data_IF_635032899844
#
_entry.id   IF_635032899844
#
_cell.length_a   1.000
_cell.length_b   1.000
_cell.length_c   1.000
_cell.angle_alpha   90.00
_cell.angle_beta   90.00
_cell.angle_gamma   90.00
#
_symmetry.space_group_name_H-M   'P 1'
#
loop_
_entity.id
_entity.type
_entity.pdbx_description
1 polymer ?
#
# COMPACT_ATOMS: atom_id res chain seq x y z
N UNK A 1 28.74 0.07 -3.88
CA UNK A 1 27.38 0.37 -4.03
C UNK A 1 26.90 1.85 -2.49
N UNK A 2 26.61 2.68 -2.60
CA UNK A 2 26.53 4.01 -1.63
C UNK A 2 25.28 3.57 -0.88
N UNK A 3 25.48 3.68 0.55
CA UNK A 3 24.98 3.29 1.64
C UNK A 3 24.31 4.18 2.16
N UNK A 4 23.10 4.77 1.71
CA UNK A 4 22.33 5.76 2.47
C UNK A 4 21.66 5.19 3.96
N UNK A 5 21.79 5.87 4.59
CA UNK A 5 21.53 5.91 6.48
C UNK A 5 20.36 6.34 6.34
N UNK A 6 19.60 6.18 6.65
CA UNK A 6 18.17 6.50 7.05
C UNK A 6 18.20 6.55 8.65
N UNK A 7 17.83 7.76 9.02
CA UNK A 7 18.09 8.12 10.44
C UNK A 7 16.62 7.94 10.93
N UNK A 8 15.87 8.43 12.12
CA UNK A 8 15.08 8.15 12.82
C UNK A 8 13.96 9.40 12.34
N UNK A 9 14.35 10.41 11.86
CA UNK A 9 14.10 11.69 10.97
C UNK A 9 13.91 11.18 9.63
N UNK A 10 14.26 10.35 9.26
CA UNK A 10 13.97 10.27 7.43
C UNK A 10 12.59 9.79 6.97
N UNK A 11 12.68 10.95 6.09
CA UNK A 11 11.05 11.20 5.47
C UNK A 11 9.94 10.06 4.81
N UNK A 12 11.25 8.82 4.73
CA UNK A 12 10.36 7.79 4.55
C UNK A 12 9.66 7.09 5.08
N UNK A 13 10.33 7.14 6.60
CA UNK A 13 10.24 6.38 7.99
C UNK A 13 8.36 6.81 7.86
N UNK A 14 8.09 7.78 8.29
CA UNK A 14 6.86 8.45 8.44
C UNK A 14 5.96 8.16 7.20
N UNK A 15 6.29 8.64 5.94
CA UNK A 15 5.38 8.05 4.53
C UNK A 15 5.33 6.12 5.26
N UNK A 16 5.95 5.56 5.38
CA UNK A 16 5.71 4.29 5.44
C UNK A 16 4.74 4.37 6.66
N UNK A 17 4.98 4.71 7.78
CA UNK A 17 4.17 4.42 9.12
C UNK A 17 2.42 4.96 8.83
N UNK A 18 2.38 6.15 8.21
CA UNK A 18 0.70 7.07 7.83
C UNK A 18 0.74 5.97 6.54
N UNK A 19 1.18 5.01 5.44
CA UNK A 19 0.49 4.34 4.68
C UNK A 19 0.05 3.40 5.33
N UNK A 20 0.57 2.42 6.18
CA UNK A 20 0.07 1.82 7.35
C UNK A 20 -0.87 1.72 8.19
N UNK A 21 -0.46 3.21 8.58
CA UNK A 21 -1.91 3.53 9.52
C UNK A 21 -2.74 3.35 8.64
N UNK A 22 -3.42 4.28 7.12
CA UNK A 22 -4.40 4.42 6.36
C UNK A 22 -4.79 3.11 5.80
N UNK A 23 -3.47 2.02 5.63
CA UNK A 23 -4.14 0.48 5.37
C UNK A 23 -4.93 0.05 6.21
N UNK A 24 -4.47 -0.29 7.54
CA UNK A 24 -5.16 -0.69 8.85
C UNK A 24 -6.43 0.16 9.18
N UNK A 25 -6.17 1.63 8.81
CA UNK A 25 -7.69 1.91 9.13
C UNK A 25 -8.73 1.70 8.21
N UNK A 26 -8.81 1.50 6.95
CA UNK A 26 -9.36 0.76 5.89
C UNK A 26 -9.58 -0.28 5.91
N UNK A 27 -8.52 -1.43 6.47
CA UNK A 27 -9.52 -2.96 7.16
C UNK A 27 -9.77 -3.13 7.65
N UNK A 28 -9.70 -1.90 9.03
CA UNK A 28 -10.69 -2.23 10.44
C UNK A 28 -12.28 -2.07 10.00
N UNK A 29 -12.48 -0.37 9.33
CA UNK A 29 -13.59 -0.32 8.98
C UNK A 29 -14.10 -1.35 7.92
N UNK A 30 -13.61 -1.87 6.84
CA UNK A 30 -14.01 -2.82 6.29
C UNK A 30 -14.89 -4.28 6.96
N UNK A 31 -13.92 -4.36 8.14
CA UNK A 31 -14.47 -5.24 9.00
C UNK A 31 -15.17 -4.88 10.04
N UNK A 32 -15.20 -3.72 10.72
CA UNK A 32 -16.55 -3.20 11.30
C UNK A 32 -17.99 -2.70 10.77
N UNK A 33 -17.51 -2.00 9.40
CA UNK A 33 -18.97 -2.03 8.24
C UNK A 33 -19.60 -3.56 7.68
N UNK A 34 -19.02 -4.97 8.26
CA UNK A 34 -19.67 -6.15 7.97
C UNK A 34 -20.70 -6.49 8.84
N UNK A 35 -21.99 -7.13 8.62
CA UNK A 35 -22.63 -7.08 10.30
C UNK A 35 -22.09 -8.39 10.55
N UNK A 36 -21.40 -9.42 10.01
CA UNK A 36 -21.06 -11.16 10.11
C UNK A 36 -19.48 -10.94 10.84
N UNK A 37 -18.84 -9.67 10.37
CA UNK A 37 -17.47 -9.95 11.15
C UNK A 37 -17.30 -8.99 12.07
N UNK A 38 -18.48 -7.93 12.13
CA UNK A 38 -18.48 -6.96 13.37
C UNK A 38 -19.23 -8.09 14.45
N UNK A 39 -19.28 -8.99 14.58
CA UNK A 39 -20.30 -10.11 15.76
C UNK A 39 -19.12 -10.73 15.90
N UNK A 40 -17.53 -11.01 15.30
CA UNK A 40 -16.86 -11.99 15.76
C UNK A 40 -16.37 -11.49 16.95
N UNK A 41 -16.21 -12.42 17.69
CA UNK A 41 -15.86 -12.13 19.40
C UNK A 41 -14.20 -11.90 19.17
N UNK A 42 -13.29 -12.26 18.30
CA UNK A 42 -11.69 -12.02 18.62
C UNK A 42 -11.93 -10.37 17.79
N UNK A 43 -12.50 -9.71 17.28
CA UNK A 43 -13.01 -8.83 16.82
C UNK A 43 -13.48 -7.66 17.40
N UNK A 44 -14.33 -8.00 18.28
CA UNK A 44 -14.56 -7.22 19.55
C UNK A 44 -13.83 -7.29 20.74
N UNK A 45 -13.04 -8.19 21.02
CA UNK A 45 -12.42 -8.51 21.54
C UNK A 45 -10.84 -7.72 21.36
N UNK A 46 -10.49 -7.50 20.07
CA UNK A 46 -9.24 -6.67 19.62
C UNK A 46 -9.55 -5.59 19.67
N UNK A 47 -10.76 -4.40 19.71
CA UNK A 47 -11.16 -3.39 19.50
C UNK A 47 -11.59 -3.03 20.96
N UNK A 48 -11.88 -3.61 21.87
CA UNK A 48 -12.72 -3.53 23.47
C UNK A 48 -11.53 -3.60 24.47
N UNK A 49 -10.12 -4.13 24.34
CA UNK A 49 -9.22 -4.31 24.77
C UNK A 49 -8.47 -3.15 25.14
N UNK A 50 -8.17 -2.64 26.26
CA UNK A 50 -6.93 -1.64 26.66
C UNK A 50 -5.50 -1.97 26.06
N UNK A 51 -5.01 -3.05 26.98
CA UNK A 51 -3.83 -3.77 26.24
C UNK A 51 -4.00 -5.04 25.63
N UNK A 52 -3.64 -5.17 24.42
CA UNK A 52 -3.25 -5.84 23.67
C UNK A 52 -2.41 -6.88 23.79
N UNK A 53 -2.52 -8.11 23.79
CA UNK A 53 -1.89 -9.71 24.00
C UNK A 53 -0.42 -9.09 23.51
N UNK A 54 0.91 -9.82 24.11
CA UNK A 54 1.80 -9.21 23.38
C UNK A 54 2.06 -10.77 21.62
N UNK A 55 2.10 -9.94 20.88
CA UNK A 55 2.36 -11.10 19.63
C UNK A 55 3.25 -12.01 19.71
N UNK A 56 2.93 -13.04 20.39
CA UNK A 56 3.45 -14.35 20.48
C UNK A 56 4.26 -15.15 19.56
N UNK A 57 3.46 -15.02 18.44
CA UNK A 57 3.85 -16.48 17.44
C UNK A 57 4.03 -15.87 16.23
N UNK A 58 4.20 -14.29 15.98
CA UNK A 58 4.51 -13.86 14.99
C UNK A 58 6.30 -14.48 13.77
N UNK A 59 6.91 -15.01 14.89
CA UNK A 59 8.29 -15.88 14.41
C UNK A 59 8.31 -16.81 13.85
N UNK A 60 7.36 -17.64 13.72
CA UNK A 60 6.68 -19.07 13.23
C UNK A 60 6.92 -19.33 11.76
N UNK A 61 6.28 -17.45 10.76
CA UNK A 61 6.39 -17.75 9.67
C UNK A 61 7.68 -17.29 8.91
N UNK A 62 8.68 -17.04 9.31
CA UNK A 62 9.81 -16.73 8.90
C UNK A 62 11.27 -18.05 9.13
N UNK A 63 10.71 -19.35 9.00
CA UNK A 63 11.44 -20.60 8.99
C UNK A 63 11.50 -21.04 7.55
N UNK A 64 13.06 -21.85 7.75
CA UNK A 64 12.90 -22.65 6.23
C UNK A 64 12.28 -23.99 5.82
N UNK A 65 11.48 -24.30 6.62
CA UNK A 65 10.45 -24.86 6.40
C UNK A 65 9.48 -24.48 6.01
N UNK A 66 9.07 -23.47 5.60
CA UNK A 66 7.93 -23.07 4.31
C UNK A 66 8.18 -23.02 3.15
N UNK A 67 9.38 -22.67 3.03
CA UNK A 67 9.93 -23.05 1.06
C UNK A 67 9.94 -24.27 1.18
N UNK A 68 9.99 -25.53 2.02
CA UNK A 68 10.05 -26.65 1.89
C UNK A 68 8.35 -27.34 1.84
N UNK A 69 7.70 -26.47 2.65
CA UNK A 69 6.51 -26.58 2.52
C UNK A 69 5.47 -26.09 1.04
N UNK A 70 5.55 -25.38 0.74
CA UNK A 70 5.54 -24.68 -0.12
C UNK A 70 5.81 -25.37 -1.64
N UNK A 71 6.92 -26.12 -1.77
CA UNK A 71 7.44 -26.80 -2.74
C UNK A 71 6.91 -28.18 -2.50
N UNK A 72 6.52 -28.58 -1.62
CA UNK A 72 5.25 -29.94 -1.10
C UNK A 72 3.94 -29.81 -1.54
N UNK A 73 3.70 -28.64 -1.07
CA UNK A 73 2.29 -28.40 -1.59
C UNK A 73 1.66 -28.11 -2.83
N UNK A 74 2.82 -27.52 -3.48
CA UNK A 74 2.85 -27.42 -5.23
C UNK A 74 2.95 -28.38 -6.30
N UNK A 75 3.75 -29.64 -5.72
CA UNK A 75 3.77 -30.91 -6.04
C UNK A 75 2.43 -32.21 -5.33
N UNK A 76 1.81 -31.18 -4.27
CA UNK A 76 0.85 -32.27 -4.10
C UNK A 76 -1.13 -31.55 -4.69
N UNK A 77 -0.66 -30.37 -5.03
CA UNK A 77 -1.77 -29.80 -5.60
C UNK A 77 -1.82 -29.92 -7.05
N UNK A 78 -0.41 -30.16 -7.68
CA UNK A 78 -0.45 -31.10 -8.93
C UNK A 78 -1.00 -32.48 -9.45
N UNK A 79 -1.52 -32.92 -8.17
CA UNK A 79 -2.06 -34.53 -7.88
C UNK A 79 -2.76 -34.81 -7.30
N UNK A 80 -4.18 -33.77 -6.77
CA UNK A 80 -4.83 -33.63 -6.48
C UNK A 80 -6.03 -32.45 -7.07
N UNK A 81 -5.87 -32.54 -8.42
CA UNK A 81 -6.73 -32.59 -9.29
C UNK A 81 -7.90 -33.24 -9.23
N UNK A 82 -8.92 -33.46 -8.14
CA UNK A 82 -9.87 -34.54 -8.34
C UNK A 82 -11.05 -33.66 -9.41
N UNK A 83 -10.97 -33.62 -10.40
CA UNK A 83 -11.92 -33.10 -11.55
C UNK A 83 -13.24 -33.03 -10.69
N UNK A 84 -13.93 -32.63 -9.91
CA UNK A 84 -15.50 -31.63 -9.63
C UNK A 84 -15.96 -31.90 -10.80
N UNK A 85 -16.95 -32.59 -11.38
CA UNK A 85 -17.49 -32.72 -13.24
C UNK A 85 -18.37 -31.43 -12.94
N UNK A 86 -18.62 -30.47 -11.95
CA UNK A 86 -19.53 -29.41 -11.91
C UNK A 86 -18.99 -28.14 -11.80
N UNK A 87 -18.00 -27.41 -12.58
CA UNK A 87 -17.24 -26.48 -12.50
C UNK A 87 -18.82 -25.44 -13.13
N UNK A 88 -19.34 -24.82 -11.71
CA UNK A 88 -20.21 -24.32 -11.44
C UNK A 88 -20.13 -22.58 -12.27
N UNK A 89 -20.45 -22.67 -13.96
CA UNK A 89 -20.48 -21.83 -14.59
C UNK A 89 -20.57 -20.36 -14.81
N UNK A 90 -20.95 -20.11 -13.09
CA UNK A 90 -21.20 -18.70 -13.13
C UNK A 90 -19.45 -18.61 -12.05
N UNK A 91 -19.61 -19.79 -11.60
CA UNK A 91 -17.72 -19.23 -10.58
C UNK A 91 -16.60 -18.82 -11.79
N UNK A 92 -16.77 -19.82 -12.93
CA UNK A 92 -15.82 -19.44 -14.10
C UNK A 92 -15.98 -18.07 -14.71
N UNK A 93 -17.42 -17.84 -14.97
CA UNK A 93 -17.45 -16.17 -15.48
C UNK A 93 -16.97 -15.05 -14.61
N UNK A 94 -17.36 -15.29 -13.21
CA UNK A 94 -17.18 -14.85 -12.09
C UNK A 94 -15.46 -14.66 -12.01
N UNK A 95 -14.76 -15.88 -11.75
CA UNK A 95 -13.40 -15.61 -12.17
C UNK A 95 -12.69 -14.94 -13.30
N UNK A 96 -12.87 -14.74 -14.45
CA UNK A 96 -12.63 -14.02 -15.75
C UNK A 96 -12.94 -12.68 -15.44
N UNK A 97 -14.38 -12.48 -14.72
CA UNK A 97 -14.81 -11.11 -14.40
C UNK A 97 -13.52 -10.73 -13.21
N UNK A 98 -13.50 -10.96 -11.93
CA UNK A 98 -12.30 -10.36 -11.79
C UNK A 98 -11.18 -10.89 -12.13
N UNK A 99 -10.24 -11.64 -12.63
CA UNK A 99 -9.39 -11.59 -13.63
C UNK A 99 -9.20 -9.91 -14.45
N UNK A 100 -10.58 -9.94 -15.07
CA UNK A 100 -10.58 -8.61 -15.66
C UNK A 100 -10.23 -7.24 -15.10
N UNK A 101 -10.83 -6.91 -14.04
CA UNK A 101 -11.19 -6.27 -13.25
C UNK A 101 -9.54 -5.85 -12.42
N UNK A 102 -9.25 -6.73 -12.33
CA UNK A 102 -7.71 -7.24 -11.75
C UNK A 102 -6.73 -5.99 -12.75
N UNK A 103 -6.78 -6.67 -13.53
CA UNK A 103 -5.96 -5.88 -14.74
C UNK A 103 -6.46 -4.61 -15.35
N UNK A 104 -7.37 -4.16 -15.02
CA UNK A 104 -7.84 -2.79 -15.55
C UNK A 104 -7.51 -1.96 -14.34
N UNK A 105 -7.55 -2.32 -13.12
CA UNK A 105 -7.32 -1.29 -11.83
C UNK A 105 -5.57 -1.32 -11.78
N UNK A 106 -4.78 -2.30 -11.94
CA UNK A 106 -3.53 -2.57 -12.22
C UNK A 106 -2.91 -1.50 -13.25
N UNK A 107 -3.56 -1.33 -14.78
CA UNK A 107 -3.24 -0.33 -15.48
C UNK A 107 -3.64 0.64 -14.54
N UNK A 108 -5.24 1.48 -13.98
CA UNK A 108 -5.27 2.24 -13.37
C UNK A 108 -4.31 2.68 -12.20
N UNK A 109 -4.08 2.03 -11.79
CA UNK A 109 -2.84 2.63 -10.51
C UNK A 109 -1.38 2.53 -11.34
N UNK A 110 -1.07 1.94 -12.66
CA UNK A 110 0.18 2.48 -12.74
C UNK A 110 0.16 4.00 -13.88
N UNK A 111 -0.85 4.14 -14.30
CA UNK A 111 -1.42 5.65 -14.62
C UNK A 111 -1.23 6.76 -13.54
N UNK A 112 -2.46 6.19 -12.27
CA UNK A 112 -1.94 6.89 -11.20
C UNK A 112 -0.77 7.27 -10.23
N UNK A 113 -0.19 6.14 -10.40
CA UNK A 113 1.77 6.63 -9.71
C UNK A 113 2.36 7.61 -10.87
N UNK A 114 2.30 7.31 -11.98
CA UNK A 114 2.55 7.84 -13.21
C UNK A 114 2.58 9.70 -13.18
N UNK A 115 0.62 10.07 -12.73
CA UNK A 115 0.34 11.18 -12.37
C UNK A 115 1.06 12.15 -11.04
N UNK A 116 1.36 11.26 -9.84
CA UNK A 116 1.82 11.72 -8.82
C UNK A 116 3.17 11.85 -9.15
N UNK A 117 3.68 11.09 -10.15
CA UNK A 117 5.59 11.44 -10.26
C UNK A 117 5.08 12.88 -11.17
N UNK A 118 4.42 12.93 -12.02
CA UNK A 118 4.59 14.01 -12.75
C UNK A 118 4.03 15.31 -12.04
N UNK A 119 3.20 15.44 -11.17
CA UNK A 119 2.84 16.10 -9.68
C UNK A 119 4.02 16.51 -9.04
N UNK A 120 5.03 15.95 -8.20
CA UNK A 120 5.89 16.05 -7.72
C UNK A 120 6.61 16.54 -8.69
N UNK A 121 6.95 16.47 -9.97
CA UNK A 121 7.89 17.52 -10.70
C UNK A 121 7.47 18.67 -11.06
N UNK A 122 6.26 18.53 -11.49
CA UNK A 122 5.31 20.40 -11.68
C UNK A 122 5.91 21.11 -10.16
N UNK A 123 5.34 20.25 -8.74
CA UNK A 123 5.32 21.52 -7.70
C UNK A 123 7.28 21.40 -7.75
N UNK A 124 8.13 21.06 -8.18
CA UNK A 124 9.82 21.39 -8.50
C UNK A 124 10.20 22.46 -9.06
N UNK A 125 9.21 22.23 -10.33
CA UNK A 125 9.53 22.78 -11.12
C UNK A 125 8.82 24.63 -11.18
N UNK A 126 7.63 24.76 -10.86
CA UNK A 126 6.86 25.76 -10.25
C UNK A 126 7.95 26.43 -9.10
N UNK A 127 8.54 25.58 -7.83
CA UNK A 127 9.70 26.41 -7.18
C UNK A 127 10.74 26.71 -7.51
N UNK A 128 11.32 26.44 -8.52
CA UNK A 128 12.34 26.52 -9.30
C UNK A 128 12.41 28.08 -10.06
N UNK A 129 10.57 28.26 -10.79
CA UNK A 129 10.29 29.20 -11.42
C UNK A 129 10.11 30.55 -10.55
N UNK A 130 9.47 30.63 -9.23
CA UNK A 130 9.39 31.38 -8.50
C UNK A 130 10.62 32.03 -8.01
N UNK A 131 11.49 31.03 -7.51
CA UNK A 131 12.78 31.27 -7.49
C UNK A 131 13.43 32.38 -8.26
N UNK A 132 13.31 31.81 -9.97
CA UNK A 132 14.15 32.49 -10.53
C UNK A 132 13.61 33.77 -10.88
N UNK A 133 11.96 33.69 -10.94
CA UNK A 133 11.32 35.19 -10.78
C UNK A 133 11.51 35.93 -10.25
N UNK A 134 11.65 35.60 -8.83
CA UNK A 134 12.39 36.57 -7.46
C UNK A 134 13.48 37.06 -7.75
N UNK A 135 14.84 36.39 -8.32
CA UNK A 135 16.08 36.64 -8.26
C UNK A 135 16.21 37.49 -9.80
N UNK A 136 15.41 37.53 -10.78
CA UNK A 136 14.86 38.46 -12.18
C UNK A 136 14.34 39.69 -11.23
N UNK A 137 13.36 39.64 -10.35
CA UNK A 137 12.85 41.06 -9.57
C UNK A 137 14.14 41.71 -9.37
N UNK A 138 14.80 41.00 -8.44
CA UNK A 138 15.60 41.98 -7.76
C UNK A 138 17.07 42.74 -8.59
N UNK A 139 16.98 42.02 -9.78
CA UNK A 139 17.90 42.62 -10.91
C UNK A 139 17.57 43.24 -11.89
N UNK A 140 16.48 43.40 -11.40
CA UNK A 140 15.23 44.88 -12.59
C UNK A 140 15.79 46.06 -11.53
N UNK A 141 16.14 47.03 -12.73
CA UNK A 141 16.27 48.31 -12.42
C UNK A 141 14.89 49.10 -12.71
N UNK A 142 13.96 48.61 -13.35
CA UNK A 142 12.79 49.54 -13.12
C UNK A 142 11.87 48.57 -12.17
N UNK A 143 11.04 49.73 -10.76
CA UNK A 143 10.91 48.85 -9.85
C UNK A 143 9.38 49.05 -9.95
N UNK A 144 9.10 48.97 -11.14
CA UNK A 144 7.28 48.80 -11.59
C UNK A 144 7.96 47.15 -11.96
N UNK A 145 8.52 46.75 -12.72
CA UNK A 145 8.96 45.57 -13.46
C UNK A 145 9.36 44.77 -12.26
N UNK A 146 10.13 45.00 -11.27
CA UNK A 146 10.77 44.20 -10.06
C UNK A 146 9.77 44.21 -9.63
N UNK A 147 8.82 45.24 -9.32
CA UNK A 147 7.56 44.70 -8.25
C UNK A 147 6.75 43.61 -8.94
N UNK A 148 6.57 43.63 -10.15
CA UNK A 148 5.57 42.39 -11.05
C UNK A 148 5.78 41.28 -10.44
N UNK A 149 7.54 41.09 -10.97
CA UNK A 149 8.30 39.99 -11.07
C UNK A 149 7.82 39.45 -9.43
N UNK A 150 8.49 40.20 -8.46
CA UNK A 150 7.98 39.70 -6.86
C UNK A 150 6.65 39.46 -6.86
N UNK A 151 5.72 39.94 -7.13
CA UNK A 151 4.49 39.25 -7.31
C UNK A 151 4.11 38.11 -7.70
N UNK A 152 4.75 37.79 -8.97
CA UNK A 152 4.68 36.37 -10.13
C UNK A 152 5.24 35.59 -8.71
N UNK A 153 6.63 35.63 -8.57
CA UNK A 153 7.25 34.82 -7.67
C UNK A 153 6.36 34.29 -6.69
N UNK A 154 5.71 35.35 -5.46
CA UNK A 154 4.72 34.67 -4.48
C UNK A 154 3.78 33.86 -5.15
N UNK A 155 2.93 34.26 -6.36
CA UNK A 155 1.70 33.53 -6.52
C UNK A 155 2.50 32.33 -7.34
N UNK A 156 3.19 31.71 -7.30
CA UNK A 156 4.37 30.76 -7.61
C UNK A 156 4.58 29.72 -6.56
N UNK A 157 4.97 30.69 -6.08
CA UNK A 157 5.12 29.84 -4.00
C UNK A 157 4.11 29.26 -3.48
N UNK A 158 3.02 30.09 -3.87
CA UNK A 158 0.93 29.79 -3.41
C UNK A 158 0.72 28.76 -4.09
N UNK A 159 1.52 28.25 -5.72
CA UNK A 159 0.78 27.37 -6.54
C UNK A 159 2.00 26.39 -5.86
N UNK A 160 3.38 26.33 -5.90
CA UNK A 160 4.06 24.83 -5.30
C UNK A 160 3.24 24.23 -4.14
N UNK A 161 2.80 25.18 -2.97
CA UNK A 161 2.25 24.24 -2.18
C UNK A 161 0.88 23.86 -2.19
N UNK A 162 0.30 24.40 -3.26
CA UNK A 162 -1.19 23.43 -3.77
C UNK A 162 -0.70 22.12 -4.25
N UNK A 163 -0.21 22.29 -5.68
CA UNK A 163 0.96 21.08 -6.40
C UNK A 163 1.23 20.20 -5.07
N UNK A 164 2.04 20.63 -4.02
CA UNK A 164 2.65 19.49 -3.23
C UNK A 164 1.71 18.47 -2.44
N UNK A 165 -0.04 19.61 -2.04
CA UNK A 165 -1.22 19.30 -1.17
C UNK A 165 -1.94 18.49 -2.53
N UNK A 166 -1.65 19.14 -3.57
CA UNK A 166 -2.55 17.39 -4.65
C UNK A 166 -1.33 16.82 -4.47
N UNK A 167 0.04 16.25 -4.62
CA UNK A 167 0.53 15.04 -4.87
C UNK A 167 0.77 14.51 -3.68
N UNK A 168 0.39 14.74 -2.08
CA UNK A 168 0.31 13.97 -1.48
C UNK A 168 -1.03 13.54 -1.64
N UNK A 169 -2.53 14.17 -1.55
CA UNK A 169 -3.70 13.42 -1.74
C UNK A 169 -4.22 12.30 -2.88
N UNK A 170 -2.87 12.59 -4.43
CA UNK A 170 -3.44 11.88 -5.49
C UNK A 170 -3.07 10.47 -4.81
N UNK A 171 -1.22 10.58 -4.24
CA UNK A 171 -0.84 9.13 -3.33
C UNK A 171 -1.53 9.00 -2.34
N UNK A 172 -2.00 9.34 -1.08
CA UNK A 172 -2.10 8.90 0.10
C UNK A 172 -3.90 8.44 -0.03
N UNK A 173 -4.47 9.50 -1.22
CA UNK A 173 -5.84 8.75 -1.19
C UNK A 173 -6.23 8.10 -2.72
N UNK A 174 -5.87 8.22 -3.31
CA UNK A 174 -6.20 7.86 -4.52
C UNK A 174 -5.40 6.60 -5.20
N UNK A 175 -3.87 6.79 -4.77
CA UNK A 175 -3.14 5.90 -5.40
C UNK A 175 -3.19 4.95 -3.91
N UNK A 176 -2.69 4.59 -3.17
CA UNK A 176 -3.11 4.09 -1.69
C UNK A 176 -4.20 3.29 -1.88
N UNK A 177 -5.65 3.77 -2.33
CA UNK A 177 -7.05 3.06 -2.25
C UNK A 177 -7.09 2.04 -3.29
N UNK A 178 -6.26 2.42 -4.97
CA UNK A 178 -6.45 1.51 -6.16
C UNK A 178 -5.44 -0.01 -5.55
N UNK A 179 -4.32 0.85 -4.91
CA UNK A 179 -3.07 -0.41 -4.40
C UNK A 179 -4.06 -1.50 -3.34
N UNK A 180 -5.15 -0.94 -2.45
CA UNK A 180 -5.50 -1.72 -1.37
C UNK A 180 -6.95 -2.55 -2.44
N UNK A 181 -7.31 -1.90 -2.90
CA UNK A 181 -8.86 -2.99 -4.37
C UNK A 181 -7.69 -3.95 -4.76
N UNK A 182 -6.34 -3.73 -5.44
CA UNK A 182 -5.92 -4.84 -6.25
C UNK A 182 -5.58 -5.73 -5.09
N UNK A 183 -5.54 -5.30 -3.64
CA UNK A 183 -5.14 -6.52 -2.56
C UNK A 183 -6.08 -7.08 -2.69
N UNK A 184 -7.32 -6.71 -2.33
CA UNK A 184 -8.41 -7.01 -2.02
C UNK A 184 -8.92 -7.89 -3.17
N UNK A 185 -8.72 -7.82 -4.64
CA UNK A 185 -8.99 -8.53 -5.66
C UNK A 185 -8.34 -9.65 -5.71
N UNK A 186 -7.02 -9.44 -5.63
CA UNK A 186 -6.18 -10.57 -5.67
C UNK A 186 -6.54 -11.81 -4.50
N UNK A 187 -6.79 -11.35 -3.56
CA UNK A 187 -7.21 -12.08 -2.34
C UNK A 187 -8.64 -12.90 -2.46
N UNK A 188 -9.63 -12.11 -3.41
CA UNK A 188 -10.37 -12.91 -3.98
C UNK A 188 -10.33 -14.19 -5.15
N UNK A 189 -9.06 -13.56 -5.79
CA UNK A 189 -8.78 -14.20 -6.54
C UNK A 189 -7.38 -16.01 -6.20
N UNK A 190 -7.04 -15.63 -5.10
CA UNK A 190 -6.53 -16.39 -4.42
C UNK A 190 -7.22 -17.84 -3.65
N UNK A 191 -8.36 -17.13 -3.13
CA UNK A 191 -9.90 -18.32 -2.83
C UNK A 191 -10.03 -18.95 -3.57
N UNK A 192 -10.30 -18.40 -4.99
CA UNK A 192 -11.48 -19.01 -6.02
C UNK A 192 -10.18 -20.40 -6.53
N UNK A 193 -8.71 -19.89 -6.66
CA UNK A 193 -8.24 -21.27 -6.89
C UNK A 193 -7.75 -22.13 -5.83
N UNK A 194 -8.28 -22.26 -4.69
CA UNK A 194 -7.60 -22.99 -3.44
C UNK A 194 -9.09 -23.97 -2.71
N UNK A 195 -10.46 -23.49 -2.66
CA UNK A 195 -11.46 -24.41 -1.63
C UNK A 195 -12.62 -24.41 -2.22
N UNK A 196 -13.02 -25.56 -1.43
CA UNK A 196 -14.44 -26.03 -2.01
C UNK A 196 -15.89 -25.31 -1.68
N UNK A 197 -16.35 -25.26 -2.09
CA UNK A 197 -17.87 -24.43 -1.49
C UNK A 197 -18.22 -24.54 -0.24
N UNK A 198 -18.04 -23.38 0.91
CA UNK A 198 -19.11 -23.37 2.05
C UNK A 198 -19.01 -21.74 2.07
N UNK A 199 -20.07 -21.00 1.66
CA UNK A 199 -20.14 -19.69 2.35
C UNK A 199 -20.04 -18.66 3.24
N UNK A 200 -20.06 -19.60 4.64
CA UNK A 200 -19.85 -18.66 5.83
C UNK A 200 -17.48 -18.71 6.15
N UNK A 201 -17.11 -19.55 4.88
CA UNK A 201 -15.92 -19.38 5.60
C UNK A 201 -14.99 -18.47 4.65
N UNK A 202 -15.85 -17.68 2.96
CA UNK A 202 -15.09 -17.14 1.96
C UNK A 202 -14.96 -15.78 2.55
N UNK A 203 -15.53 -14.89 3.29
CA UNK A 203 -14.71 -13.55 4.02
C UNK A 203 -13.88 -13.54 4.94
N UNK A 204 -14.42 -14.53 6.20
CA UNK A 204 -13.23 -14.50 6.99
C UNK A 204 -11.47 -15.46 6.59
N UNK A 205 -11.67 -16.39 5.73
CA UNK A 205 -10.27 -16.13 4.58
C UNK A 205 -9.72 -15.26 4.18
N UNK A 206 -10.37 -14.57 3.36
CA UNK A 206 -10.50 -13.34 2.30
C UNK A 206 -9.74 -12.17 3.61
N UNK A 207 -9.87 -12.21 4.56
CA UNK A 207 -9.65 -10.81 5.34
C UNK A 207 -8.63 -11.48 6.16
N UNK A 208 -8.33 -12.43 6.71
CA UNK A 208 -6.77 -13.28 7.30
C UNK A 208 -6.02 -12.72 6.25
N UNK A 209 -6.05 -13.75 5.02
CA UNK A 209 -5.01 -13.97 4.00
C UNK A 209 -5.04 -12.71 3.19
N UNK A 210 -5.73 -11.17 3.57
CA UNK A 210 -4.86 -9.71 3.26
C UNK A 210 -4.36 -9.27 4.55
N UNK A 211 -5.29 -9.52 5.84
CA UNK A 211 -4.18 -8.63 7.11
C UNK A 211 -2.88 -9.90 7.16
N UNK A 212 -3.10 -11.13 7.13
CA UNK A 212 -1.66 -11.77 7.38
C UNK A 212 -0.58 -11.36 6.08
N UNK A 213 -1.43 -11.27 4.66
CA UNK A 213 -0.26 -10.75 3.51
C UNK A 213 0.35 -9.48 3.92
N UNK A 214 -0.50 -8.65 4.31
CA UNK A 214 0.15 -7.21 4.80
C UNK A 214 1.10 -7.25 5.89
N UNK A 215 0.95 -8.19 7.12
CA UNK A 215 1.58 -8.45 7.83
C UNK A 215 2.57 -9.01 7.68
N UNK A 216 2.91 -10.07 6.38
CA UNK A 216 4.00 -10.89 6.20
C UNK A 216 4.81 -9.95 5.82
N UNK A 217 4.17 -9.12 4.48
CA UNK A 217 5.14 -7.57 4.44
C UNK A 217 5.80 -6.92 4.95
N UNK A 218 5.22 -6.77 5.70
CA UNK A 218 5.75 -5.84 7.32
C UNK A 218 6.88 -6.62 7.82
N UNK A 219 6.26 -7.33 8.28
CA UNK A 219 7.59 -8.26 8.64
C UNK A 219 8.81 -8.62 8.20
N UNK A 220 8.48 -8.87 6.57
CA UNK A 220 10.05 -9.10 5.92
C UNK A 220 10.44 -7.96 6.16
N UNK A 221 9.69 -6.40 5.55
CA UNK A 221 10.59 -5.38 5.47
C UNK A 221 11.40 -4.93 6.71
N UNK A 222 10.22 -5.27 7.84
CA UNK A 222 10.99 -5.49 9.51
C UNK A 222 12.15 -5.44 9.53
N UNK A 223 12.69 -7.13 8.59
CA UNK A 223 13.66 -7.86 9.35
C UNK A 223 14.39 -7.91 8.45
N UNK A 224 14.39 -7.16 7.51
CA UNK A 224 15.20 -6.90 6.18
C UNK A 224 16.09 -5.75 7.16
N UNK A 225 15.24 -4.81 7.48
CA UNK A 225 15.56 -3.45 7.91
C UNK A 225 16.70 -4.02 9.47
N UNK A 226 16.04 -4.69 10.08
CA UNK A 226 16.93 -4.85 11.61
C UNK A 226 18.33 -6.10 10.97
N UNK A 227 18.04 -7.16 9.73
CA UNK A 227 18.91 -7.91 9.87
C UNK A 227 20.52 -6.85 9.25
N UNK A 228 19.77 -5.78 8.47
CA UNK A 228 21.12 -5.06 7.85
C UNK A 228 21.22 -3.81 9.08
N UNK A 229 21.09 -3.95 10.81
CA UNK A 229 21.63 -2.81 11.57
C UNK A 229 22.57 -4.00 12.71
N UNK A 230 22.08 -5.12 12.79
CA UNK A 230 22.87 -6.37 13.27
C UNK A 230 24.57 -6.62 12.27
N UNK A 231 24.50 -6.31 10.88
CA UNK A 231 25.66 -6.29 10.47
C UNK A 231 26.90 -5.05 10.66
N UNK A 232 26.22 -3.77 11.17
CA UNK A 232 26.96 -2.82 11.75
C UNK A 232 27.30 -2.61 13.21
N UNK A 233 27.71 -4.22 14.02
CA UNK A 233 27.68 -4.11 15.16
C UNK A 233 28.93 -5.07 15.22
N UNK A 234 29.24 -5.21 14.04
CA UNK A 234 30.06 -7.09 13.52
C UNK A 234 31.68 -6.39 12.81
N UNK A 235 31.44 -5.19 12.79
CA UNK A 235 32.47 -4.39 12.38
C UNK A 235 33.92 -3.36 12.69
#
# INVERSE_FOLDING_TARGET
>A
MTKVKVGMDDPSSVEFVERRRAALERYLQRIVSHPTLLQDPDVREFLEREELPRAVNTQALSGAGFLKMINKASDAVNKMTIKMNEADTWFEDKFQEVENEEQQLRKLSAVVDSLVNHRKELCMNTALFAKSMAMLGNSEDNTALSRALSQLAEVEDKMEALHQEQAANDFFVLGELLCDYIRLVGAVRAYQCGVPSNENHLLVIVIISVGAFTIIVVIVGAFLCTRRTNSHQKK
#
